data_IF_908869204814
#
_entry.id   IF_908869204814
#
_cell.length_a   1.000
_cell.length_b   1.000
_cell.length_c   1.000
_cell.angle_alpha   90.00
_cell.angle_beta   90.00
_cell.angle_gamma   90.00
#
_symmetry.space_group_name_H-M   'P 1'
#
loop_
_entity.id
_entity.type
_entity.pdbx_description
1 polymer ?
#
# COMPACT_ATOMS: atom_id res chain seq x y z
N UNK A 1 -13.32 -0.72 -7.76
CA UNK A 1 -12.89 0.58 -7.88
C UNK A 1 -13.07 0.94 -6.17
N UNK A 2 -11.93 1.24 -5.17
CA UNK A 2 -12.68 1.66 -3.95
C UNK A 2 -12.23 3.06 -3.63
N UNK A 3 -13.25 3.38 -3.36
CA UNK A 3 -13.57 5.11 -2.89
C UNK A 3 -13.51 5.24 -1.60
N UNK A 4 -12.67 6.47 -1.61
CA UNK A 4 -12.67 7.10 -0.01
C UNK A 4 -12.20 5.54 1.07
N UNK A 5 -11.16 5.09 0.58
CA UNK A 5 -10.60 3.68 1.52
C UNK A 5 -9.42 3.70 1.59
N UNK A 6 -9.44 3.52 3.44
CA UNK A 6 -8.04 4.37 3.66
C UNK A 6 -6.99 2.63 3.14
N UNK A 7 -6.03 2.86 2.95
CA UNK A 7 -5.17 2.09 2.04
C UNK A 7 -3.65 2.34 3.42
N UNK A 8 -3.16 1.39 3.80
CA UNK A 8 -1.71 1.35 4.48
C UNK A 8 -0.35 0.51 3.35
N UNK A 9 0.47 1.86 3.79
CA UNK A 9 1.96 0.83 3.24
C UNK A 9 2.50 0.51 4.86
N UNK A 10 2.36 -0.81 4.33
CA UNK A 10 2.78 -1.62 5.64
C UNK A 10 4.15 -2.49 5.47
N UNK A 11 5.20 -2.93 5.62
CA UNK A 11 6.59 -2.83 5.77
C UNK A 11 7.01 -4.04 6.87
N UNK A 12 8.12 -4.74 6.80
CA UNK A 12 8.61 -5.75 7.29
C UNK A 12 8.06 -5.26 8.76
N UNK A 13 7.58 -6.52 9.62
CA UNK A 13 7.31 -6.61 11.34
C UNK A 13 6.14 -5.89 11.85
N UNK A 14 5.01 -5.75 10.36
CA UNK A 14 3.81 -4.82 10.45
C UNK A 14 4.40 -3.04 10.73
N UNK A 15 5.35 -3.02 10.35
CA UNK A 15 5.84 -1.24 10.55
C UNK A 15 4.81 -0.45 9.55
N UNK A 16 4.35 0.20 9.88
CA UNK A 16 2.93 1.45 8.99
C UNK A 16 4.04 2.56 8.56
N UNK A 17 4.54 2.30 7.02
CA UNK A 17 5.16 4.10 6.44
C UNK A 17 4.26 4.50 6.52
N UNK A 18 3.16 4.60 5.51
CA UNK A 18 2.74 5.58 5.12
C UNK A 18 1.12 5.26 5.16
N UNK A 19 -0.03 5.87 4.76
CA UNK A 19 -1.64 5.71 4.76
C UNK A 19 -1.69 6.73 3.44
N UNK A 20 -3.16 6.52 3.08
CA UNK A 20 -3.25 7.54 2.65
C UNK A 20 -5.07 7.26 2.25
N UNK A 21 -5.76 7.86 2.06
CA UNK A 21 -7.59 7.88 1.44
C UNK A 21 -7.66 7.74 -0.28
N UNK A 22 -7.91 7.01 -0.80
CA UNK A 22 -8.47 6.66 -2.13
C UNK A 22 -9.55 8.17 -2.60
N UNK A 23 -9.43 8.71 -3.08
CA UNK A 23 -10.14 10.01 -3.56
C UNK A 23 -11.15 8.63 -4.41
N UNK A 24 -12.58 9.67 -5.34
CA UNK A 24 -13.98 9.54 -6.12
C UNK A 24 -13.14 8.22 -7.19
N UNK A 25 -11.60 8.45 -7.53
CA UNK A 25 -11.31 7.73 -8.70
C UNK A 25 -10.72 6.27 -7.94
N UNK A 26 -10.64 6.18 -6.73
CA UNK A 26 -10.59 5.20 -6.25
C UNK A 26 -8.65 5.44 -6.34
N UNK A 27 -7.73 6.46 -6.17
CA UNK A 27 -6.42 6.67 -6.51
C UNK A 27 -6.29 7.49 -5.56
N UNK A 28 -5.02 6.66 -4.71
CA UNK A 28 -4.35 7.01 -3.35
C UNK A 28 -2.85 7.46 -3.76
N UNK A 29 -1.99 8.51 -3.18
CA UNK A 29 -0.92 8.61 -3.15
C UNK A 29 -0.24 8.58 -1.54
N UNK A 30 0.65 7.30 -1.40
CA UNK A 30 1.45 7.26 -0.27
C UNK A 30 2.73 7.93 -0.51
N UNK A 31 2.85 8.71 0.32
CA UNK A 31 4.60 9.53 0.28
C UNK A 31 4.84 8.86 1.78
N UNK A 32 5.66 8.85 1.71
CA UNK A 32 7.25 7.89 2.62
C UNK A 32 8.12 9.07 2.86
N UNK A 33 8.59 9.78 3.53
CA UNK A 33 9.59 10.72 3.49
C UNK A 33 11.07 9.59 3.46
N UNK A 34 11.81 10.29 2.97
CA UNK A 34 13.03 9.56 2.87
C UNK A 34 13.50 9.02 4.10
N UNK A 35 13.60 8.09 4.58
CA UNK A 35 14.08 7.43 5.89
C UNK A 35 14.99 7.29 5.77
N UNK A 36 16.55 7.96 6.24
CA UNK A 36 18.09 7.42 6.33
C UNK A 36 17.69 6.11 6.94
N UNK A 37 16.96 5.16 7.42
CA UNK A 37 16.96 3.65 7.35
C UNK A 37 16.78 2.53 6.70
N UNK A 38 16.37 2.88 5.64
CA UNK A 38 15.63 2.34 4.55
C UNK A 38 16.88 1.37 3.38
N UNK A 39 18.42 0.85 4.21
CA UNK A 39 19.04 0.80 3.34
C UNK A 39 18.94 -1.25 3.39
N UNK A 40 18.40 -1.08 4.36
CA UNK A 40 17.94 -3.09 4.44
C UNK A 40 16.08 -3.31 3.96
N UNK A 41 15.41 -2.66 3.43
CA UNK A 41 14.39 -2.57 3.11
C UNK A 41 14.33 -3.06 1.90
N UNK A 42 14.08 -3.83 1.27
CA UNK A 42 13.60 -4.07 -0.22
C UNK A 42 11.71 -3.70 -0.68
N UNK A 43 11.47 -2.88 -1.09
CA UNK A 43 9.90 -2.27 -1.21
C UNK A 43 9.34 -3.52 -1.87
N UNK A 44 9.55 -4.30 -3.15
CA UNK A 44 8.90 -5.33 -3.10
C UNK A 44 8.88 -6.81 -2.38
N UNK A 45 10.12 -6.94 -1.38
CA UNK A 45 10.06 -7.93 -0.72
C UNK A 45 9.49 -7.65 0.87
N UNK A 46 9.72 -7.21 0.88
CA UNK A 46 9.57 -6.21 2.59
C UNK A 46 7.89 -5.61 2.62
N UNK A 47 7.74 -4.84 1.76
CA UNK A 47 6.11 -4.20 1.88
C UNK A 47 5.27 -4.68 1.11
N UNK A 48 3.61 -4.09 1.76
CA UNK A 48 2.77 -4.23 0.98
C UNK A 48 1.64 -3.08 1.75
N UNK A 49 0.71 -3.24 0.18
CA UNK A 49 -0.11 -2.60 0.38
C UNK A 49 -1.58 -3.05 0.85
N UNK A 50 -2.05 -2.30 2.13
CA UNK A 50 -3.59 -3.13 2.62
C UNK A 50 -4.70 -1.99 3.07
N UNK A 51 -5.85 -2.58 2.63
CA UNK A 51 -7.00 -2.22 2.06
C UNK A 51 -7.70 -2.29 3.86
N UNK A 52 -7.84 -1.25 4.40
CA UNK A 52 -8.24 -1.32 5.95
C UNK A 52 -9.25 -0.82 6.19
N UNK A 53 -10.27 -0.49 5.00
CA UNK A 53 -12.09 -0.11 5.13
C UNK A 53 -12.61 -1.65 4.97
N UNK A 54 -13.56 -1.48 5.76
CA UNK A 54 -14.33 -2.78 5.79
C UNK A 54 -14.63 -3.46 4.67
N UNK A 55 -14.26 -4.37 3.74
CA UNK A 55 -14.35 -4.77 2.77
C UNK A 55 -15.74 -4.98 2.08
N UNK A 56 -16.55 -5.22 2.85
CA UNK A 56 -18.29 -4.68 2.58
C UNK A 56 -19.04 -3.70 2.24
N UNK A 57 -18.06 -2.81 3.01
CA UNK A 57 -18.63 -1.46 2.75
C UNK A 57 -18.58 -1.12 1.34
N UNK A 58 -17.66 -1.66 0.71
CA UNK A 58 -17.49 -1.39 -0.69
C UNK A 58 -17.68 -2.21 -1.57
N UNK A 59 -17.98 -3.37 -1.51
CA UNK A 59 -18.63 -4.22 -2.30
C UNK A 59 -19.70 -5.35 -1.19
N UNK A 60 -20.87 -5.55 -1.07
CA UNK A 60 -21.36 -6.91 -0.19
C UNK A 60 -21.02 -7.86 -0.58
N UNK A 61 -20.73 -8.49 -1.90
CA UNK A 61 -19.91 -9.60 -2.13
C UNK A 61 -18.78 -10.13 -1.24
N UNK A 62 -17.86 -9.23 -0.83
CA UNK A 62 -17.07 -9.26 0.06
C UNK A 62 -16.83 -9.51 1.54
N UNK A 63 -16.24 -11.01 1.73
CA UNK A 63 -16.12 -11.12 3.54
C UNK A 63 -16.36 -9.62 4.10
N UNK A 64 -17.07 -9.86 5.59
CA UNK A 64 -16.84 -8.49 6.28
C UNK A 64 -15.77 -8.85 7.05
N UNK A 65 -14.85 -9.94 7.00
CA UNK A 65 -13.67 -9.81 7.73
C UNK A 65 -12.55 -10.66 6.21
N UNK A 66 -11.04 -10.18 7.68
CA UNK A 66 -9.91 -10.09 5.87
C UNK A 66 -9.79 -9.04 5.57
N UNK A 67 -8.42 -8.86 5.51
CA UNK A 67 -8.33 -7.39 4.34
C UNK A 67 -7.89 -7.44 2.95
N UNK A 68 -7.49 -6.45 2.34
CA UNK A 68 -6.86 -6.86 0.90
C UNK A 68 -5.51 -6.26 0.79
N UNK A 69 -5.08 -7.24 0.68
CA UNK A 69 -3.52 -6.64 -0.16
C UNK A 69 -2.78 -7.04 -0.81
N UNK A 70 -2.04 -6.25 -1.32
CA UNK A 70 -1.12 -6.34 -2.75
C UNK A 70 0.72 -5.85 -2.43
N UNK A 71 1.23 -6.77 -3.34
CA UNK A 71 2.45 -6.69 -3.27
C UNK A 71 2.94 -5.16 -3.97
N UNK A 72 4.44 -5.06 -3.84
CA UNK A 72 4.75 -3.98 -4.55
C UNK A 72 5.49 -4.53 -5.93
N UNK A 73 5.68 -3.59 -7.19
CA UNK A 73 6.80 -3.76 -7.85
C UNK A 73 7.06 -2.28 -8.47
N UNK A 74 8.67 -2.12 -8.55
CA UNK A 74 8.76 -1.34 -8.98
C UNK A 74 8.27 -0.55 -10.63
N UNK A 75 8.24 0.36 -10.51
CA UNK A 75 7.37 1.01 -11.89
C UNK A 75 9.35 1.57 -12.54
N UNK A 76 10.12 2.75 -11.61
CA UNK A 76 11.26 3.47 -11.69
C UNK A 76 11.78 4.04 -10.62
N UNK A 77 12.23 4.59 -10.71
CA UNK A 77 13.61 5.67 -10.22
C UNK A 77 13.50 7.13 -10.86
N UNK A 78 13.87 8.03 -10.02
CA UNK A 78 14.00 9.17 -10.15
C UNK A 78 15.40 9.99 -9.81
N UNK A 79 16.00 10.67 -9.77
CA UNK A 79 16.96 11.68 -9.02
C UNK A 79 16.47 12.88 -8.75
N UNK A 80 16.15 13.14 -8.05
CA UNK A 80 16.18 14.67 -7.38
C UNK A 80 16.97 15.72 -6.99
N UNK A 81 17.43 15.94 -6.99
CA UNK A 81 18.76 16.69 -6.22
C UNK A 81 19.80 15.46 -5.51
N UNK A 82 19.90 14.99 -4.73
CA UNK A 82 20.64 14.32 -3.57
C UNK A 82 19.72 13.06 -3.60
N UNK A 83 17.89 13.10 -3.72
CA UNK A 83 17.50 12.14 -3.12
C UNK A 83 17.13 11.65 -4.51
N UNK A 84 16.87 10.05 -4.10
CA UNK A 84 16.41 8.75 -5.14
C UNK A 84 15.11 8.62 -4.63
N UNK A 85 14.00 8.99 -5.67
CA UNK A 85 12.43 8.57 -5.59
C UNK A 85 12.21 6.89 -6.08
N UNK A 86 11.75 6.09 -5.45
CA UNK A 86 11.63 5.20 -6.36
C UNK A 86 9.94 5.07 -5.92
N UNK A 87 9.41 5.00 -7.34
CA UNK A 87 7.62 4.70 -7.77
C UNK A 87 7.42 3.45 -7.70
N UNK A 88 6.49 2.83 -7.30
CA UNK A 88 6.29 2.11 -6.88
C UNK A 88 4.38 1.52 -7.60
N UNK A 89 4.02 0.14 -8.12
CA UNK A 89 2.52 0.46 -8.10
C UNK A 89 2.04 -1.42 -7.14
N UNK A 90 1.05 -1.27 -7.06
CA UNK A 90 0.62 -2.96 -6.22
C UNK A 90 0.64 -3.96 -7.86
N UNK A 91 0.69 -5.49 -7.09
CA UNK A 91 0.91 -6.04 -8.76
C UNK A 91 -0.66 -6.92 -8.43
N UNK A 92 -1.41 -6.79 -7.58
CA UNK A 92 -2.80 -6.96 -7.62
C UNK A 92 -3.09 -7.10 -6.52
N UNK A 93 -4.46 -7.17 -5.98
CA UNK A 93 -5.39 -7.46 -4.70
C UNK A 93 -5.20 -9.08 -4.32
N UNK A 94 -5.52 -9.57 -3.16
CA UNK A 94 -6.26 -10.87 -2.77
C UNK A 94 -6.35 -10.53 -1.75
N UNK A 95 -7.48 -11.36 -0.72
CA UNK A 95 -7.75 -11.49 0.27
C UNK A 95 -7.13 -11.93 0.85
N UNK A 96 -7.05 -11.53 2.24
CA UNK A 96 -5.96 -12.34 3.44
C UNK A 96 -7.62 -12.28 4.34
N UNK A 97 -7.95 -13.70 4.82
CA UNK A 97 -8.72 -13.58 5.97
C UNK A 97 -8.19 -13.61 7.22
N UNK A 98 -8.82 -13.32 8.14
CA UNK A 98 -8.78 -13.02 9.55
C UNK A 98 -9.52 -14.44 10.31
N UNK A 99 -8.92 -15.51 10.58
CA UNK A 99 -9.95 -16.57 10.65
C UNK A 99 -9.51 -16.73 12.56
#
# INVERSE_FOLDING_TARGET
IYVEATVLLQCKDGQLVANATTNGFGIAYLHSDPMPTFPFIQPENDCKIIVNTTLSNCNSTLPSTGVLESALSLIGTTLVGEFIISSFKPTGFHLFPFF
#
